data_IF_322502043621
#
_entry.id   IF_322502043621
#
_cell.length_a   1.000
_cell.length_b   1.000
_cell.length_c   1.000
_cell.angle_alpha   90.00
_cell.angle_beta   90.00
_cell.angle_gamma   90.00
#
_symmetry.space_group_name_H-M   'P 1'
#
loop_
_entity.id
_entity.type
_entity.pdbx_description
1 polymer ?
#
# COMPACT_ATOMS: atom_id res chain seq x y z
N UNK A 1 -7.09 8.22 2.26
CA UNK A 1 -7.19 10.02 2.37
C UNK A 1 -7.07 10.02 3.74
N UNK A 2 -7.65 9.16 4.71
CA UNK A 2 -7.37 9.46 6.59
C UNK A 2 -6.36 8.98 6.69
N UNK A 3 -5.46 7.75 5.91
CA UNK A 3 -4.30 7.84 6.41
C UNK A 3 -3.48 8.86 6.01
N UNK A 4 -3.46 9.56 5.09
CA UNK A 4 -2.84 10.32 4.10
C UNK A 4 -2.72 11.50 5.73
N UNK A 5 -4.08 12.18 5.78
CA UNK A 5 -3.83 12.77 6.98
C UNK A 5 -3.57 12.80 8.34
N UNK A 6 -3.54 11.54 8.49
CA UNK A 6 -3.56 10.96 9.98
C UNK A 6 -1.55 10.93 9.74
N UNK A 7 -0.65 10.90 9.00
CA UNK A 7 0.57 10.88 8.63
C UNK A 7 0.96 12.15 8.70
N UNK A 8 0.18 12.83 8.28
CA UNK A 8 0.47 14.17 8.00
C UNK A 8 0.14 15.19 9.02
N UNK A 9 -0.43 14.73 10.03
CA UNK A 9 -0.54 15.47 11.66
C UNK A 9 0.36 14.71 12.26
N UNK A 10 0.84 14.22 12.49
CA UNK A 10 2.00 13.51 12.98
C UNK A 10 3.23 13.84 12.43
N UNK A 11 3.46 13.61 11.05
CA UNK A 11 4.40 14.77 10.79
C UNK A 11 4.92 16.38 11.12
N UNK A 12 3.35 17.13 11.14
CA UNK A 12 3.72 18.45 11.67
C UNK A 12 4.05 18.54 13.30
N UNK A 13 3.18 17.72 13.80
CA UNK A 13 3.49 17.31 15.33
C UNK A 13 4.69 17.42 16.09
N UNK A 14 5.47 16.51 14.67
CA UNK A 14 7.05 16.40 15.09
C UNK A 14 7.75 17.77 14.66
N UNK A 15 7.05 18.54 14.24
CA UNK A 15 8.07 20.00 14.22
C UNK A 15 7.53 20.80 15.30
N UNK A 16 6.03 20.90 15.66
CA UNK A 16 5.66 21.50 16.83
C UNK A 16 6.26 21.46 18.07
N UNK A 17 6.58 22.33 19.35
CA UNK A 17 7.28 21.97 20.35
C UNK A 17 5.67 21.28 21.12
N UNK A 18 5.73 20.46 21.97
CA UNK A 18 4.57 20.00 22.50
C UNK A 18 4.01 20.63 23.92
N UNK A 19 2.56 21.10 23.96
CA UNK A 19 1.81 21.88 24.90
C UNK A 19 0.97 20.79 25.22
N UNK A 20 0.19 21.10 26.39
CA UNK A 20 -0.63 20.35 27.09
C UNK A 20 -1.81 20.60 26.12
N UNK A 21 -2.04 21.34 25.44
CA UNK A 21 -3.56 21.53 24.63
C UNK A 21 -3.15 20.54 23.17
N UNK A 22 -1.90 20.67 22.96
CA UNK A 22 -0.99 19.84 21.97
C UNK A 22 -1.37 17.86 21.96
N UNK A 23 -0.92 17.88 23.04
CA UNK A 23 -1.13 16.53 23.84
C UNK A 23 -2.56 16.32 23.64
N UNK A 24 -3.36 16.95 24.23
CA UNK A 24 -5.00 16.37 24.36
C UNK A 24 -5.23 16.37 22.46
N UNK A 25 -5.12 16.89 21.81
CA UNK A 25 -5.09 17.02 20.25
C UNK A 25 -4.89 15.81 20.19
N UNK A 26 -3.62 15.03 19.75
CA UNK A 26 -2.82 14.45 19.64
C UNK A 26 -3.44 12.94 19.92
N UNK A 27 -4.30 13.17 21.21
CA UNK A 27 -4.77 11.76 22.04
C UNK A 27 -6.28 11.48 21.60
N UNK A 28 -6.92 13.08 20.90
CA UNK A 28 -8.03 12.71 20.72
C UNK A 28 -8.37 11.80 18.53
N UNK A 29 -7.18 12.65 18.37
CA UNK A 29 -6.83 11.69 17.02
C UNK A 29 -6.41 10.92 16.70
N UNK A 30 -5.71 10.46 17.80
CA UNK A 30 -5.17 8.84 18.15
C UNK A 30 -6.56 8.05 18.41
N UNK A 31 -7.34 8.39 19.13
CA UNK A 31 -8.60 7.80 19.78
C UNK A 31 -9.44 7.65 18.76
N UNK A 32 -9.96 8.49 18.04
CA UNK A 32 -10.26 8.52 16.69
C UNK A 32 -9.51 7.62 15.33
N UNK A 33 -8.45 7.93 15.47
CA UNK A 33 -8.04 6.58 14.22
C UNK A 33 -7.72 5.07 14.27
N UNK A 34 -7.69 5.01 15.84
CA UNK A 34 -7.04 3.70 16.25
C UNK A 34 -8.13 2.73 16.54
N UNK A 35 -9.36 3.54 17.79
CA UNK A 35 -10.55 2.79 18.23
C UNK A 35 -11.47 2.82 16.83
N UNK A 36 -12.08 3.68 16.06
CA UNK A 36 -13.04 4.03 15.71
C UNK A 36 -12.70 3.40 14.03
N UNK A 37 -11.86 4.57 13.37
CA UNK A 37 -11.24 4.22 12.14
C UNK A 37 -10.56 2.53 11.34
N UNK A 38 -9.33 2.57 12.43
CA UNK A 38 -8.74 0.96 12.37
C UNK A 38 -9.59 -0.02 12.43
N UNK A 39 -10.03 -0.07 13.77
CA UNK A 39 -11.28 -1.17 14.28
C UNK A 39 -12.63 -1.54 13.69
N UNK A 40 -13.18 -0.56 13.21
CA UNK A 40 -14.42 -0.55 12.15
C UNK A 40 -14.12 -1.36 11.02
N UNK A 41 -12.51 -0.71 10.38
CA UNK A 41 -12.24 -0.95 9.31
C UNK A 41 -11.55 -2.53 9.05
N UNK A 42 -11.30 -2.94 10.53
CA UNK A 42 -10.43 -4.27 10.38
C UNK A 42 -11.64 -5.34 10.70
N UNK A 43 -12.81 -4.58 11.35
CA UNK A 43 -14.06 -5.73 11.47
C UNK A 43 -14.65 -6.49 10.17
N UNK A 44 -14.81 -5.00 9.73
CA UNK A 44 -15.58 -5.52 8.09
C UNK A 44 -14.42 -5.98 7.02
N UNK A 45 -13.33 -5.54 7.42
CA UNK A 45 -12.34 -6.14 6.42
C UNK A 45 -12.12 -7.89 6.88
N UNK A 46 -12.17 -8.32 7.73
CA UNK A 46 -12.17 -9.98 8.19
C UNK A 46 -13.54 -10.06 8.11
N UNK A 47 -14.83 -9.82 8.08
CA UNK A 47 -15.89 -10.16 7.32
C UNK A 47 -16.06 -10.39 6.24
N UNK A 48 -15.61 -9.45 5.43
CA UNK A 48 -15.66 -9.88 3.55
C UNK A 48 -14.08 -10.93 3.46
N UNK A 49 -13.14 -11.04 4.02
CA UNK A 49 -12.36 -12.22 3.61
C UNK A 49 -12.60 -13.15 3.90
N UNK A 50 -13.89 -13.93 3.06
CA UNK A 50 -14.03 -15.52 3.11
C UNK A 50 -12.88 -16.28 1.90
N UNK A 51 -12.81 -17.37 2.62
CA UNK A 51 -12.05 -18.30 1.37
C UNK A 51 -12.35 -17.91 0.02
N UNK A 52 -13.78 -18.14 0.01
CA UNK A 52 -14.27 -18.29 -1.50
C UNK A 52 -14.26 -17.05 -2.07
N UNK A 53 -14.35 -15.32 -1.20
CA UNK A 53 -13.92 -14.20 -1.55
C UNK A 53 -11.90 -14.09 -1.96
N UNK A 54 -11.06 -15.13 -1.25
CA UNK A 54 -9.94 -14.65 -1.69
C UNK A 54 -9.89 -15.63 -2.45
N UNK A 55 -10.27 -17.13 -3.24
CA UNK A 55 -10.41 -17.60 -4.51
C UNK A 55 -11.17 -16.94 -5.61
N UNK A 56 -11.97 -16.24 -5.72
CA UNK A 56 -12.27 -14.96 -6.22
C UNK A 56 -11.84 -14.18 -7.01
N UNK A 57 -10.39 -14.15 -6.79
CA UNK A 57 -9.68 -12.77 -7.80
C UNK A 57 -8.61 -13.56 -7.87
N UNK A 58 -8.46 -14.66 -8.94
CA UNK A 58 -7.00 -15.32 -9.29
C UNK A 58 -6.31 -14.29 -9.95
N UNK A 59 -6.92 -13.15 -10.59
CA UNK A 59 -5.54 -12.39 -11.29
C UNK A 59 -5.25 -11.39 -10.91
N UNK A 60 -5.83 -11.01 -9.68
CA UNK A 60 -4.82 -10.13 -8.42
C UNK A 60 -4.32 -10.23 -7.95
N UNK A 61 -4.04 -12.02 -7.31
CA UNK A 61 -3.01 -12.89 -6.56
C UNK A 61 -1.53 -12.20 -6.91
N UNK A 62 -0.58 -11.75 -5.56
CA UNK A 62 0.60 -11.05 -6.04
C UNK A 62 1.37 -12.59 -6.33
N UNK A 63 1.65 -13.94 -6.16
CA UNK A 63 2.04 -15.08 -7.11
C UNK A 63 1.77 -15.30 -8.91
N UNK A 64 1.19 -13.95 -9.40
CA UNK A 64 1.05 -13.62 -10.84
C UNK A 64 1.90 -12.76 -11.22
N UNK A 65 2.24 -11.72 -10.00
CA UNK A 65 3.12 -10.44 -10.51
C UNK A 65 3.95 -10.76 -11.72
N UNK A 66 4.69 -11.58 -11.84
CA UNK A 66 5.92 -11.88 -12.83
C UNK A 66 5.48 -12.28 -14.08
N UNK A 67 4.45 -13.35 -14.33
CA UNK A 67 3.76 -13.52 -15.35
C UNK A 67 3.02 -12.21 -16.01
N UNK A 68 2.35 -11.34 -14.85
CA UNK A 68 1.47 -10.28 -15.67
C UNK A 68 2.14 -9.14 -16.11
N UNK A 69 3.18 -8.84 -14.56
CA UNK A 69 3.70 -7.17 -15.12
C UNK A 69 5.09 -7.39 -15.49
N UNK A 70 6.09 -8.67 -15.43
CA UNK A 70 7.55 -8.89 -15.97
C UNK A 70 7.42 -9.25 -17.08
N UNK A 71 7.25 -10.43 -17.70
CA UNK A 71 6.90 -11.41 -18.58
C UNK A 71 6.57 -10.59 -19.87
N UNK A 72 5.45 -10.31 -19.77
CA UNK A 72 5.12 -9.00 -20.94
C UNK A 72 6.55 -8.48 -21.80
N UNK A 73 7.26 -7.37 -20.70
CA UNK A 73 8.19 -6.76 -21.65
C UNK A 73 9.37 -7.33 -21.82
N UNK A 74 9.54 -8.95 -21.40
CA UNK A 74 10.81 -9.53 -21.09
C UNK A 74 10.65 -10.13 -23.10
N UNK A 75 9.47 -10.22 -23.84
CA UNK A 75 9.64 -11.54 -25.12
C UNK A 75 10.27 -10.28 -25.93
N UNK A 76 10.97 -11.21 -26.36
CA UNK A 76 11.76 -10.80 -27.42
C UNK A 76 11.74 -9.82 -28.71
N UNK A 77 12.20 -8.59 -29.00
CA UNK A 77 11.83 -7.87 -30.18
C UNK A 77 11.79 -6.67 -29.20
N UNK A 78 11.97 -6.29 -27.87
CA UNK A 78 11.74 -5.11 -26.82
C UNK A 78 13.23 -4.31 -26.79
N UNK A 79 13.44 -3.59 -27.26
CA UNK A 79 14.74 -3.00 -26.63
C UNK A 79 14.17 -2.18 -25.43
N UNK A 80 14.73 -2.63 -24.31
CA UNK A 80 14.07 -2.09 -22.55
C UNK A 80 14.81 -2.82 -21.64
N UNK A 81 15.28 -2.07 -20.74
CA UNK A 81 15.52 -2.91 -19.32
C UNK A 81 14.12 -2.89 -18.35
N UNK A 82 14.05 -4.43 -17.74
CA UNK A 82 12.76 -4.03 -16.74
C UNK A 82 13.37 -3.67 -15.69
N UNK A 83 13.20 -2.98 -14.38
CA UNK A 83 13.78 -2.77 -12.82
C UNK A 83 12.52 -3.07 -12.12
N UNK A 84 12.56 -4.17 -11.59
CA UNK A 84 11.61 -4.01 -10.14
C UNK A 84 12.08 -3.47 -8.98
N UNK A 85 11.80 -2.84 -8.09
CA UNK A 85 11.95 -1.84 -7.02
C UNK A 85 10.77 -2.80 -5.68
N UNK A 86 11.12 -3.74 -4.82
CA UNK A 86 10.29 -4.29 -3.92
C UNK A 86 11.01 -3.36 -2.54
N UNK A 87 10.05 -2.32 -2.31
CA UNK A 87 9.38 -1.42 -1.35
C UNK A 87 9.13 -2.02 -0.12
N UNK A 88 9.43 -2.92 1.24
CA UNK A 88 8.83 -2.98 1.93
C UNK A 88 8.32 -2.02 2.82
N UNK A 89 7.00 -2.30 3.72
CA UNK A 89 5.99 -1.46 4.52
C UNK A 89 5.62 -0.26 3.49
N UNK A 90 5.74 -0.04 2.40
CA UNK A 90 5.44 0.61 1.31
C UNK A 90 3.67 1.00 1.64
N UNK A 91 3.26 1.65 2.41
CA UNK A 91 1.75 2.13 2.21
C UNK A 91 1.05 2.50 0.75
N UNK A 92 -0.31 1.85 0.56
CA UNK A 92 -0.83 2.84 -0.27
C UNK A 92 -0.84 4.09 -0.18
N UNK A 93 -1.32 5.01 0.74
CA UNK A 93 -1.10 6.25 0.30
C UNK A 93 -0.02 7.07 -0.03
N UNK A 94 1.20 6.43 0.66
CA UNK A 94 2.47 7.02 -0.22
C UNK A 94 2.98 6.36 -1.85
N UNK A 95 2.67 5.04 -2.13
CA UNK A 95 2.37 4.78 -3.32
C UNK A 95 1.32 5.82 -4.62
N UNK A 96 0.37 6.12 -3.69
CA UNK A 96 -0.62 7.04 -4.14
C UNK A 96 0.12 8.64 -4.21
N UNK A 97 0.87 9.08 -3.38
CA UNK A 97 1.59 10.02 -3.67
C UNK A 97 2.69 10.44 -4.31
N UNK A 98 3.36 9.25 -4.99
CA UNK A 98 4.20 8.67 -5.28
C UNK A 98 3.55 8.46 -7.01
N UNK A 99 2.70 8.27 -7.52
CA UNK A 99 1.89 8.13 -8.48
C UNK A 99 1.76 9.69 -9.07
N UNK A 100 0.76 10.73 -8.13
CA UNK A 100 0.83 11.57 -8.16
C UNK A 100 1.91 12.46 -8.90
N UNK A 101 2.84 12.63 -7.97
CA UNK A 101 4.43 13.09 -8.78
C UNK A 101 4.74 12.57 -9.65
N UNK A 102 4.99 11.69 -10.13
CA UNK A 102 5.02 10.31 -11.12
C UNK A 102 4.62 11.54 -12.29
N UNK A 103 3.32 11.51 -12.30
CA UNK A 103 1.85 12.44 -13.42
C UNK A 103 2.49 13.48 -13.56
N UNK A 104 3.30 13.86 -13.02
CA UNK A 104 3.97 15.58 -13.02
C UNK A 104 4.74 15.57 -14.25
N UNK A 105 5.38 13.99 -14.82
CA UNK A 105 6.38 14.16 -15.22
C UNK A 105 6.18 13.23 -16.44
N UNK A 106 6.40 14.20 -17.84
CA UNK A 106 6.04 14.07 -19.02
C UNK A 106 6.38 12.84 -19.66
N UNK A 107 7.93 12.62 -18.93
CA UNK A 107 8.22 11.08 -19.43
C UNK A 107 8.15 9.89 -18.89
N UNK A 108 7.18 9.94 -17.55
CA UNK A 108 6.81 9.07 -17.40
C UNK A 108 5.31 8.68 -17.60
N UNK A 109 4.95 7.10 -17.20
CA UNK A 109 3.37 6.62 -17.72
C UNK A 109 3.36 5.87 -16.42
N UNK A 110 3.25 6.20 -15.68
CA UNK A 110 2.74 5.03 -14.33
C UNK A 110 1.51 5.18 -13.80
N UNK A 111 1.54 4.03 -13.69
CA UNK A 111 0.06 3.42 -13.17
C UNK A 111 0.18 2.68 -11.63
N UNK A 112 -1.27 2.32 -10.88
CA UNK A 112 -1.15 1.90 -9.67
C UNK A 112 -2.23 0.96 -9.54
N UNK A 113 -2.01 -0.57 -9.13
CA UNK A 113 -2.56 -1.18 -9.24
C UNK A 113 -2.61 -1.93 -7.51
N UNK A 114 -3.47 -2.79 -7.43
CA UNK A 114 -3.65 -3.77 -5.92
C UNK A 114 -3.24 -5.34 -6.60
N UNK A 115 -2.86 -5.95 -5.43
CA UNK A 115 -2.60 -7.41 -5.39
C UNK A 115 -3.17 -7.65 -4.20
N UNK A 116 -3.96 -9.20 -4.25
CA UNK A 116 -3.93 -9.53 -2.62
C UNK A 116 -2.59 -10.59 -2.32
N UNK A 117 -1.87 -10.10 -1.10
CA UNK A 117 -0.71 -10.43 -0.77
C UNK A 117 -0.95 -11.95 -0.28
N UNK A 118 0.06 -13.05 -0.42
CA UNK A 118 -0.29 -14.38 0.92
C UNK A 118 -0.59 -14.12 2.28
N UNK A 119 -1.54 -15.10 2.65
CA UNK A 119 -1.39 -15.36 4.00
C UNK A 119 -0.29 -16.28 4.91
N UNK A 120 -0.03 -16.42 5.94
CA UNK A 120 -0.06 -14.40 6.79
C UNK A 120 0.92 -13.80 5.44
N UNK A 121 0.72 -12.59 5.58
CA UNK A 121 1.43 -11.17 5.02
C UNK A 121 2.85 -11.34 5.28
N UNK A 122 3.63 -12.32 5.21
CA UNK A 122 5.40 -11.92 5.60
C UNK A 122 6.15 -11.75 4.28
N UNK A 123 6.68 -10.41 4.57
CA UNK A 123 7.95 -10.39 3.82
C UNK A 123 8.70 -11.55 2.73
N UNK A 124 9.28 -12.38 3.95
CA UNK A 124 10.15 -13.51 3.31
C UNK A 124 8.68 -14.68 2.00
N UNK A 125 7.62 -14.61 2.52
CA UNK A 125 6.89 -15.93 1.51
C UNK A 125 6.17 -14.69 0.60
N UNK A 126 6.10 -13.74 0.89
CA UNK A 126 5.59 -13.22 -0.13
C UNK A 126 6.58 -13.18 -1.58
N UNK A 127 8.11 -13.07 -1.09
CA UNK A 127 9.05 -12.73 -2.14
C UNK A 127 9.03 -14.08 -2.92
N UNK A 128 9.55 -15.53 -2.14
CA UNK A 128 9.61 -16.55 -2.71
C UNK A 128 8.87 -17.53 -3.26
N UNK A 129 7.63 -17.02 -2.95
CA UNK A 129 6.41 -17.42 -3.81
C UNK A 129 6.23 -16.74 -5.33
N UNK A 130 7.10 -15.48 -5.90
CA UNK A 130 7.26 -15.19 -6.79
C UNK A 130 8.39 -15.00 -7.43
N UNK A 131 8.98 -16.52 -7.09
CA UNK A 131 10.50 -16.44 -7.97
C UNK A 131 10.26 -17.65 -8.88
#
# INVERSE_FOLDING_TARGET
MIDTYYRKFYYYLDHVGMSEEIETIRDMVENIYTNKYLTDFAYKWNQSLTDEAYHTYPDTKQEKFYNSFVRPFMREGREGKVVVIISDGMRYECARELLDNLDLDEKCDAKISHMLSVLPSETTLGIVLNG
#
